data_IF_016172927601
#
_entry.id   IF_016172927601
#
_cell.length_a   1.000
_cell.length_b   1.000
_cell.length_c   1.000
_cell.angle_alpha   90.00
_cell.angle_beta   90.00
_cell.angle_gamma   90.00
#
_symmetry.space_group_name_H-M   'P 1'
#
loop_
_entity.id
_entity.type
_entity.pdbx_description
1 polymer ?
#
# COMPACT_ATOMS: atom_id res chain seq x y z
N UNK A 1 21.44 1.64 -0.89
CA UNK A 1 20.98 2.84 -2.27
C UNK A 1 20.57 3.76 -1.15
N UNK A 2 20.74 5.08 -1.83
CA UNK A 2 20.18 6.49 -0.83
C UNK A 2 18.88 6.83 -2.12
N UNK A 3 17.86 6.40 -1.96
CA UNK A 3 16.11 7.10 -1.99
C UNK A 3 16.35 8.65 -2.45
N UNK A 4 16.22 9.09 -3.59
CA UNK A 4 15.66 10.74 -3.35
C UNK A 4 14.69 10.30 -2.42
N UNK A 5 14.58 11.49 -1.34
CA UNK A 5 13.27 11.93 -0.92
C UNK A 5 12.02 11.89 -1.78
N UNK A 6 12.03 12.31 -3.16
CA UNK A 6 10.81 12.97 -3.48
C UNK A 6 9.92 11.39 -3.63
N UNK A 7 10.95 10.31 -3.92
CA UNK A 7 10.54 8.91 -4.70
C UNK A 7 9.74 8.32 -3.12
N UNK A 8 10.58 8.08 -1.93
CA UNK A 8 9.84 7.87 -1.02
C UNK A 8 8.66 8.68 -0.54
N UNK A 9 8.55 10.12 -0.65
CA UNK A 9 7.30 10.88 -0.48
C UNK A 9 5.91 10.02 -1.97
N UNK A 10 6.40 10.30 -3.09
CA UNK A 10 5.47 9.69 -3.99
C UNK A 10 4.68 8.51 -3.34
N UNK A 11 5.88 7.51 -2.86
CA UNK A 11 5.60 6.10 -2.51
C UNK A 11 4.59 6.31 -1.06
N UNK A 12 4.95 7.25 -0.25
CA UNK A 12 4.28 7.08 1.09
C UNK A 12 2.43 7.37 0.78
N UNK A 13 2.57 8.57 -0.50
CA UNK A 13 1.33 9.70 0.09
C UNK A 13 0.11 8.38 -1.04
N UNK A 14 1.28 7.72 -1.90
CA UNK A 14 0.00 6.91 -2.78
C UNK A 14 -0.67 5.86 -2.01
N UNK A 15 0.10 5.12 -1.00
CA UNK A 15 -0.12 4.29 -0.16
C UNK A 15 -0.94 4.94 0.93
N UNK A 16 -1.05 6.33 1.45
CA UNK A 16 -1.68 6.80 2.42
C UNK A 16 -3.40 7.30 1.92
N UNK A 17 -3.01 7.53 0.48
CA UNK A 17 -4.63 7.81 -0.44
C UNK A 17 -5.30 6.15 -0.39
N UNK A 18 -4.53 5.07 -0.87
CA UNK A 18 -4.69 3.99 -0.53
C UNK A 18 -6.12 3.48 0.23
N UNK A 19 -4.99 3.76 1.16
CA UNK A 19 -5.65 3.04 2.54
C UNK A 19 -6.95 3.91 3.15
N UNK A 20 -6.50 5.50 3.02
CA UNK A 20 -7.62 6.45 3.98
C UNK A 20 -8.81 7.00 2.70
N UNK A 21 -8.71 6.55 1.35
CA UNK A 21 -10.16 6.40 0.60
C UNK A 21 -10.95 5.25 1.09
N UNK A 22 -12.01 5.64 1.41
CA UNK A 22 -13.19 4.52 1.48
C UNK A 22 -13.55 3.85 -0.24
N UNK A 23 -13.01 3.14 -1.34
CA UNK A 23 -13.04 2.77 -2.08
C UNK A 23 -13.68 0.86 -1.57
N UNK A 24 -14.49 0.54 -2.05
CA UNK A 24 -14.93 -0.84 -2.19
C UNK A 24 -13.25 -1.89 -2.96
N UNK A 25 -13.71 -2.66 -1.82
CA UNK A 25 -12.53 -4.12 -2.35
C UNK A 25 -12.58 -4.33 -3.79
N UNK A 26 -11.43 -4.67 -5.09
CA UNK A 26 -11.68 -5.27 -5.96
C UNK A 26 -10.70 -6.37 -5.97
N UNK A 27 -10.52 -7.27 -6.31
CA UNK A 27 -9.35 -8.28 -6.47
C UNK A 27 -9.28 -8.94 -7.88
N UNK A 28 -9.87 -7.60 -8.57
CA UNK A 28 -10.33 -7.99 -10.79
C UNK A 28 -11.06 -9.24 -11.24
N UNK A 29 -11.56 -10.28 -10.13
CA UNK A 29 -12.81 -11.30 -10.10
C UNK A 29 -13.99 -10.65 -10.24
N UNK A 30 -15.44 -11.28 -10.74
CA UNK A 30 -17.13 -11.05 -10.58
C UNK A 30 -17.21 -12.46 -9.84
N UNK A 31 -16.70 -13.18 -9.86
CA UNK A 31 -17.05 -14.64 -9.50
C UNK A 31 -17.64 -14.45 -7.70
N UNK A 32 -18.76 -15.71 -7.91
CA UNK A 32 -19.25 -15.23 -6.17
C UNK A 32 -18.68 -15.35 -4.83
N UNK A 33 -17.69 -15.94 -5.09
CA UNK A 33 -16.69 -15.88 -4.16
C UNK A 33 -16.01 -14.55 -4.11
N UNK A 34 -15.57 -14.60 -5.01
CA UNK A 34 -14.62 -13.15 -4.93
C UNK A 34 -15.54 -12.17 -4.73
N UNK A 35 -16.59 -11.40 -4.84
CA UNK A 35 -17.41 -10.77 -4.66
C UNK A 35 -18.23 -11.01 -2.86
N UNK A 36 -18.25 -12.01 -2.22
CA UNK A 36 -18.42 -12.08 -0.83
C UNK A 36 -16.99 -11.57 0.02
N UNK A 37 -15.84 -12.10 -0.45
CA UNK A 37 -14.59 -12.22 0.11
C UNK A 37 -13.99 -10.54 -0.15
N UNK A 38 -14.74 -9.59 -0.97
CA UNK A 38 -14.60 -8.16 -1.06
C UNK A 38 -15.80 -7.27 0.16
N UNK A 39 -17.00 -7.77 0.17
CA UNK A 39 -17.78 -7.12 0.85
C UNK A 39 -17.24 -7.69 2.17
N UNK A 40 -16.87 -8.94 2.84
CA UNK A 40 -16.39 -8.80 4.16
C UNK A 40 -15.06 -8.82 4.42
N UNK A 41 -14.29 -8.02 3.57
CA UNK A 41 -13.16 -7.19 3.68
C UNK A 41 -13.73 -5.88 4.38
N UNK A 42 -14.72 -5.22 3.17
CA UNK A 42 -15.38 -3.88 3.29
C UNK A 42 -15.79 -3.58 4.35
N UNK A 43 -16.78 -4.84 5.13
CA UNK A 43 -17.14 -4.68 6.20
C UNK A 43 -16.30 -4.82 7.72
N UNK A 44 -14.95 -4.81 7.80
CA UNK A 44 -14.24 -4.48 8.72
C UNK A 44 -13.20 -3.32 8.83
N UNK A 45 -13.80 -2.52 7.61
CA UNK A 45 -12.47 -0.95 6.94
C UNK A 45 -12.94 -0.74 8.10
N UNK A 46 -12.09 0.64 8.65
CA UNK A 46 -12.34 1.83 9.51
C UNK A 46 -12.15 2.95 8.61
N UNK A 47 -12.39 4.16 9.46
CA UNK A 47 -12.64 5.64 9.18
C UNK A 47 -10.88 5.79 9.82
N UNK A 48 -10.20 6.34 8.77
CA UNK A 48 -8.31 6.57 9.22
C UNK A 48 -8.69 7.57 10.00
N UNK A 49 -8.13 8.50 11.31
CA UNK A 49 -8.20 9.73 11.38
C UNK A 49 -6.55 9.70 11.05
N UNK A 50 -6.54 12.02 11.23
CA UNK A 50 -5.08 12.26 10.64
C UNK A 50 -4.39 11.73 11.47
N UNK A 51 -4.31 11.74 12.88
CA UNK A 51 -3.37 11.28 13.66
C UNK A 51 -2.85 9.58 13.28
N UNK A 52 -3.53 9.04 12.47
CA UNK A 52 -3.25 7.82 12.41
C UNK A 52 -2.14 7.97 10.96
N UNK A 53 -3.25 8.72 9.95
CA UNK A 53 -2.26 9.01 8.46
C UNK A 53 -0.74 9.83 8.70
N UNK A 54 -0.88 10.72 9.97
CA UNK A 54 0.41 11.23 10.06
C UNK A 54 1.97 10.04 10.92
N UNK A 55 1.21 9.40 11.37
CA UNK A 55 1.87 7.99 11.92
C UNK A 55 2.36 7.20 11.03
N UNK A 56 1.50 6.63 9.86
CA UNK A 56 1.95 6.02 9.01
C UNK A 56 2.87 6.50 8.38
N UNK A 57 2.43 7.81 7.95
CA UNK A 57 3.11 8.48 6.74
C UNK A 57 4.93 8.32 7.27
N UNK A 58 4.57 9.02 8.48
CA UNK A 58 6.40 8.37 9.26
C UNK A 58 7.32 7.11 8.84
N UNK A 59 6.00 6.24 9.63
CA UNK A 59 6.51 4.66 9.71
C UNK A 59 6.83 4.53 8.45
N UNK A 60 5.88 3.97 7.23
CA UNK A 60 6.25 3.63 5.79
C UNK A 60 7.02 4.37 5.22
N UNK A 61 7.56 5.23 5.69
CA UNK A 61 9.22 6.23 4.92
C UNK A 61 9.86 5.79 5.40
N UNK A 62 10.13 5.12 6.82
CA UNK A 62 11.46 4.60 7.44
C UNK A 62 11.25 2.97 7.03
N UNK A 63 10.48 2.79 6.96
CA UNK A 63 10.89 1.06 6.82
C UNK A 63 10.95 0.91 4.82
N UNK A 64 10.55 2.41 4.19
CA UNK A 64 11.07 2.52 2.83
C UNK A 64 12.57 2.70 2.11
N UNK A 65 12.55 3.47 3.59
CA UNK A 65 14.46 4.00 3.80
C UNK A 65 15.28 2.46 3.83
N UNK A 66 14.57 2.11 4.75
CA UNK A 66 15.59 0.58 5.43
C UNK A 66 15.65 -0.59 4.46
N UNK A 67 14.31 -0.70 3.45
CA UNK A 67 14.31 -1.91 2.60
C UNK A 67 15.61 -1.30 1.25
N UNK A 68 15.19 0.16 1.43
CA UNK A 68 16.50 0.74 0.26
C UNK A 68 17.96 0.37 0.53
N UNK A 69 17.91 0.17 1.89
CA UNK A 69 19.69 -0.16 2.21
C UNK A 69 19.84 -1.49 1.89
N UNK A 70 18.85 -2.43 2.06
CA UNK A 70 19.34 -3.45 1.63
C UNK A 70 19.44 -3.84 -0.09
N UNK A 71 18.15 -3.44 -0.68
CA UNK A 71 17.98 -3.31 -1.89
C UNK A 71 17.84 -2.57 -3.21
N UNK A 72 18.61 -2.65 -4.73
CA UNK A 72 18.37 -1.62 -5.47
C UNK A 72 17.24 -1.59 -6.14
N UNK A 73 16.14 -2.68 -5.71
CA UNK A 73 14.90 -2.87 -6.25
C UNK A 73 14.50 -3.66 -5.65
N UNK A 74 13.05 -2.68 -5.21
CA UNK A 74 12.02 -3.63 -4.50
C UNK A 74 10.46 -3.92 -4.81
N UNK A 75 9.60 -4.55 -4.26
CA UNK A 75 8.61 -4.19 -4.48
C UNK A 75 7.52 -4.20 -2.76
N UNK A 76 6.12 -3.53 -2.55
CA UNK A 76 5.69 -3.46 -1.78
C UNK A 76 4.41 -3.88 -2.24
N UNK A 77 3.65 -4.46 -1.49
CA UNK A 77 2.13 -5.15 -2.25
C UNK A 77 1.05 -5.70 -1.01
N UNK A 78 -0.04 -5.26 -1.49
CA UNK A 78 -1.37 -6.36 -0.47
C UNK A 78 -1.54 -7.44 -1.60
N UNK A 79 -1.51 -8.79 -1.21
CA UNK A 79 -1.92 -9.59 -2.40
C UNK A 79 -3.31 -10.19 -1.39
N UNK A 80 -4.30 -9.40 -0.84
CA UNK A 80 -5.53 -9.70 0.11
C UNK A 80 -4.79 -9.48 1.42
N UNK A 81 -3.61 -9.43 1.55
CA UNK A 81 -3.15 -8.81 3.12
C UNK A 81 -1.74 -7.89 2.63
N UNK A 82 -1.49 -6.77 3.65
CA UNK A 82 -0.20 -5.88 3.57
C UNK A 82 1.06 -6.69 3.84
N UNK A 83 2.28 -6.73 2.57
CA UNK A 83 3.81 -7.37 3.04
C UNK A 83 3.88 -6.48 4.32
N UNK A 84 5.17 -6.72 4.59
CA UNK A 84 5.65 -6.93 6.13
C UNK A 84 6.24 -5.13 5.91
N UNK A 85 6.58 -4.63 4.96
CA UNK A 85 6.66 -3.27 5.15
C UNK A 85 5.69 -2.44 5.51
N UNK A 86 4.73 -3.03 4.55
CA UNK A 86 2.86 -2.09 5.08
C UNK A 86 2.19 -2.39 6.51
N UNK A 87 2.82 -4.20 6.70
CA UNK A 87 1.93 -4.04 7.42
C UNK A 87 2.23 -3.56 9.03
N UNK A 88 3.48 -3.27 8.96
CA UNK A 88 4.76 -2.29 10.40
C UNK A 88 4.36 -1.11 10.41
N UNK A 89 4.13 -0.40 9.08
CA UNK A 89 3.90 1.10 9.51
C UNK A 89 2.14 1.07 9.60
N UNK A 90 1.49 0.26 9.33
CA UNK A 90 -0.38 0.23 9.49
C UNK A 90 0.11 -0.31 11.63
N UNK A 91 0.41 -1.44 11.72
CA UNK A 91 0.65 -1.74 12.77
C UNK A 91 0.96 -0.56 14.04
N UNK A 92 1.77 0.09 13.81
CA UNK A 92 2.37 1.91 14.53
C UNK A 92 1.67 2.83 14.44
N UNK A 93 0.60 2.44 13.78
CA UNK A 93 -0.60 3.81 13.19
C UNK A 93 -1.90 2.67 13.38
N UNK A 94 -1.69 2.06 13.86
CA UNK A 94 -2.95 1.42 14.51
C UNK A 94 -4.33 1.22 13.81
N UNK A 95 -3.90 1.37 11.85
CA UNK A 95 -4.73 1.12 11.14
C UNK A 95 -5.33 -0.50 10.76
N UNK A 96 -6.21 -0.91 10.74
CA UNK A 96 -6.49 -2.45 10.42
C UNK A 96 -6.17 -2.88 8.99
N UNK A 97 -5.38 -3.84 9.08
CA UNK A 97 -5.13 -4.31 7.80
C UNK A 97 -6.15 -4.28 7.00
N UNK A 98 -7.48 -4.07 7.32
CA UNK A 98 -8.73 -4.57 6.21
C UNK A 98 -9.23 -3.43 5.56
N UNK A 99 -7.96 -2.32 5.84
CA UNK A 99 -7.95 -1.20 5.08
C UNK A 99 -7.52 -1.16 3.64
N UNK A 100 -6.56 -2.03 3.49
CA UNK A 100 -5.25 -2.21 2.60
C UNK A 100 -6.41 -2.88 1.11
N UNK A 101 -6.06 -1.85 0.03
CA UNK A 101 -6.52 -2.93 -1.63
C UNK A 101 -6.20 -3.85 -1.57
N UNK A 102 -6.81 -5.03 -2.13
CA UNK A 102 -6.69 -5.91 -2.96
C UNK A 102 -5.92 -6.15 -4.18
N UNK A 103 -4.65 -6.83 -4.75
CA UNK A 103 -3.82 -6.82 -5.48
C UNK A 103 -3.35 -6.11 -6.14
N UNK A 104 -2.79 -5.18 -5.22
CA UNK A 104 -2.49 -3.64 -5.42
C UNK A 104 -0.85 -3.77 -4.86
N UNK A 105 0.38 -3.51 -5.92
CA UNK A 105 1.48 -3.50 -5.77
C UNK A 105 1.90 -2.57 -6.47
N UNK A 106 3.26 -1.57 -5.65
CA UNK A 106 4.59 -0.87 -5.95
C UNK A 106 5.88 -1.49 -6.08
N UNK A 107 6.28 -0.60 -7.31
CA UNK A 107 8.10 -1.03 -7.20
C UNK A 107 8.59 0.39 -7.26
N UNK A 108 9.49 -0.05 -6.51
CA UNK A 108 10.82 1.27 -6.39
C UNK A 108 12.25 1.35 -6.43
N UNK A 109 12.19 2.04 -7.11
CA UNK A 109 14.51 1.74 -7.43
C UNK A 109 14.65 3.80 -8.11
N UNK A 110 15.53 3.92 -8.33
CA UNK A 110 16.22 5.33 -8.63
C UNK A 110 16.11 5.56 -10.21
N UNK A 111 15.94 4.56 -10.95
CA UNK A 111 15.78 4.79 -12.02
C UNK A 111 14.46 4.68 -12.49
N UNK A 112 13.61 4.13 -12.32
CA UNK A 112 12.32 4.01 -12.72
C UNK A 112 11.71 5.25 -11.51
N UNK A 113 11.85 5.36 -10.52
CA UNK A 113 11.02 6.01 -9.39
C UNK A 113 9.97 4.79 -8.90
N UNK A 114 8.94 5.59 -8.75
CA UNK A 114 7.64 4.50 -8.30
C UNK A 114 6.98 4.24 -9.24
N UNK A 115 6.92 2.69 -9.50
CA UNK A 115 5.57 2.35 -10.85
C UNK A 115 4.49 1.06 -9.60
N UNK A 116 3.68 1.37 -9.94
CA UNK A 116 2.27 0.86 -9.49
C UNK A 116 1.20 -0.03 -10.20
N UNK A 117 0.91 -0.83 -9.57
CA UNK A 117 -0.36 -1.66 -10.27
C UNK A 117 -1.70 -1.67 -9.14
N UNK A 118 -2.73 -1.15 -9.84
CA UNK A 118 -3.91 -0.77 -8.95
C UNK A 118 -4.82 -2.21 -9.02
N UNK A 119 -4.50 -3.16 -8.27
CA UNK A 119 -5.61 -4.09 -8.72
C UNK A 119 -4.95 -5.78 -9.59
N UNK A 120 -5.60 -6.46 -9.53
CA UNK A 120 -5.04 -7.77 -10.63
C UNK A 120 -5.19 -7.10 -11.69
N UNK A 121 -4.33 -7.73 -12.16
CA UNK A 121 -3.75 -7.57 -14.03
C UNK A 121 -3.78 -6.02 -14.29
N UNK A 122 -4.28 -5.22 -13.32
CA UNK A 122 -3.83 -3.83 -13.85
C UNK A 122 -2.33 -3.36 -14.63
N UNK A 123 -2.33 -2.52 -15.29
CA UNK A 123 -1.25 -2.02 -16.30
C UNK A 123 -0.28 -1.30 -15.04
N UNK A 124 0.98 -1.80 -15.16
CA UNK A 124 2.05 -0.55 -14.72
C UNK A 124 1.39 1.17 -15.00
N UNK A 125 1.81 1.71 -14.31
CA UNK A 125 1.92 3.33 -14.03
C UNK A 125 3.02 4.31 -13.09
N UNK A 126 3.54 4.82 -14.09
CA UNK A 126 4.43 5.56 -13.20
C UNK A 126 4.29 6.59 -12.56
N UNK A 127 4.22 7.11 -11.02
CA UNK A 127 3.78 8.17 -10.15
C UNK A 127 4.81 9.19 -9.82
#
# INVERSE_FOLDING_TARGET
MILKKEIIEKAVNWWVEKVTVNQPHSNGDNGYTSIVTCLLADSRTKKISKKQTDVFKKALAREIEEEAKKRTRFSICCDYEPCKVLFVAAHEAGIPTANFPFKTMMFINEEDGVVVRDGYGAPPVKI
#
